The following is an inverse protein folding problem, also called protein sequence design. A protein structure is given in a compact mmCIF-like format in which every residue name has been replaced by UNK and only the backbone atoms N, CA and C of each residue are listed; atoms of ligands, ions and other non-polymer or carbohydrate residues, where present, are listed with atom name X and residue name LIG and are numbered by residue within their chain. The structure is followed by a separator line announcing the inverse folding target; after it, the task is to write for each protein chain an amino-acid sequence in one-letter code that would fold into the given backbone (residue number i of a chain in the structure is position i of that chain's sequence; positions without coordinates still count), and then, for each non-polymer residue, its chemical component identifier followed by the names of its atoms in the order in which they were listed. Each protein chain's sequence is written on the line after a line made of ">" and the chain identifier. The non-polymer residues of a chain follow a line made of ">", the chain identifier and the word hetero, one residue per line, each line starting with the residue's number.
data_IF_354663128288
#
_entry.id   IF_354663128288
#
_cell.length_a   1.000
_cell.length_b   1.000
_cell.length_c   1.000
_cell.angle_alpha   90.00
_cell.angle_beta   90.00
_cell.angle_gamma   90.00
#
_symmetry.space_group_name_H-M   'P 1'
#
loop_
_entity.id
_entity.type
_entity.pdbx_description
1 polymer ?
#
# COMPACT_ATOMS: atom_id res chain seq x y z
N UNK A 1 22.28 39.00 37.36
CA UNK A 1 22.87 38.33 37.07
C UNK A 1 22.21 37.44 35.67
N UNK A 2 22.39 38.38 34.50
CA UNK A 2 21.98 37.63 33.65
C UNK A 2 23.29 37.19 32.89
N UNK A 3 22.99 36.05 31.87
CA UNK A 3 22.47 36.03 30.68
C UNK A 3 22.70 34.49 30.53
N UNK A 4 21.47 33.61 30.31
CA UNK A 4 21.02 32.53 29.75
C UNK A 4 20.51 32.22 27.93
N UNK A 5 20.66 32.50 27.28
CA UNK A 5 20.65 32.62 25.87
C UNK A 5 21.76 32.11 24.90
N UNK A 6 21.86 30.72 24.79
CA UNK A 6 23.35 30.61 23.87
C UNK A 6 22.65 29.22 23.39
N UNK A 7 21.93 28.25 23.94
CA UNK A 7 22.13 26.93 23.54
C UNK A 7 21.19 26.08 23.11
N UNK A 8 19.88 27.03 22.78
CA UNK A 8 18.40 26.88 22.15
C UNK A 8 18.61 26.72 20.72
N UNK A 9 19.31 27.22 19.67
CA UNK A 9 19.42 27.13 18.73
C UNK A 9 20.26 25.55 18.24
N UNK A 10 20.75 24.94 18.83
CA UNK A 10 21.25 23.60 18.71
C UNK A 10 19.77 23.03 18.61
N UNK A 11 18.77 23.25 19.68
CA UNK A 11 17.95 22.58 19.58
C UNK A 11 16.80 22.41 18.79
N UNK A 12 16.93 23.33 18.38
CA UNK A 12 15.63 23.88 17.15
C UNK A 12 16.07 23.05 16.04
N UNK A 13 17.09 22.73 15.95
CA UNK A 13 17.39 22.03 14.26
C UNK A 13 17.08 20.48 14.49
N UNK A 14 17.18 19.87 15.52
CA UNK A 14 16.78 18.21 15.69
C UNK A 14 15.33 18.72 15.42
N UNK A 15 14.47 19.78 16.60
CA UNK A 15 13.64 20.05 16.32
C UNK A 15 12.44 19.94 15.31
N UNK A 16 13.29 20.35 14.29
CA UNK A 16 12.73 20.60 12.99
C UNK A 16 12.64 19.72 12.25
N UNK A 17 14.06 18.97 12.30
CA UNK A 17 13.94 17.78 11.63
C UNK A 17 13.10 16.21 12.22
N UNK A 18 12.89 16.35 13.02
CA UNK A 18 12.33 15.60 13.87
C UNK A 18 10.06 16.03 13.48
N UNK A 19 9.97 17.22 13.56
CA UNK A 19 8.69 18.02 12.96
C UNK A 19 8.34 17.40 11.21
N UNK A 20 9.27 18.19 10.81
CA UNK A 20 9.67 17.45 9.17
C UNK A 20 8.71 15.44 9.32
N UNK A 21 10.09 15.05 9.67
CA UNK A 21 9.89 13.34 9.58
C UNK A 21 8.29 13.09 10.18
N UNK A 22 7.71 13.42 10.81
CA UNK A 22 6.58 13.34 11.35
C UNK A 22 5.49 13.56 10.32
N UNK A 23 5.80 14.99 9.83
CA UNK A 23 4.95 15.95 8.95
C UNK A 23 4.53 14.82 7.41
N UNK A 24 5.61 14.97 7.31
CA UNK A 24 6.08 13.88 6.03
C UNK A 24 5.39 12.27 6.49
N UNK A 25 5.42 11.70 7.37
CA UNK A 25 5.04 10.43 7.56
C UNK A 25 3.50 10.19 7.77
N UNK A 26 2.81 11.67 8.61
CA UNK A 26 1.40 11.95 8.89
C UNK A 26 0.91 11.99 7.20
N UNK A 27 1.56 12.68 6.09
CA UNK A 27 1.22 12.78 5.07
C UNK A 27 1.02 11.60 4.28
N UNK A 28 2.01 11.02 4.41
CA UNK A 28 2.10 9.24 3.90
C UNK A 28 0.96 8.53 4.47
N UNK A 29 0.99 8.76 5.70
CA UNK A 29 -0.50 7.79 6.34
C UNK A 29 -1.64 7.88 6.19
N UNK A 30 -1.83 9.47 5.82
CA UNK A 30 -3.14 10.30 5.73
C UNK A 30 -3.61 9.98 4.68
N UNK A 31 -2.67 9.47 3.18
CA UNK A 31 -2.75 9.58 1.72
C UNK A 31 -2.96 7.88 1.50
N UNK A 32 -2.76 6.83 2.60
CA UNK A 32 -3.01 5.55 2.17
C UNK A 32 -1.73 4.74 1.89
N UNK A 33 -0.78 5.93 0.93
CA UNK A 33 0.59 5.41 0.67
C UNK A 33 1.32 4.94 1.57
N UNK A 34 0.90 3.52 2.17
CA UNK A 34 1.79 2.31 2.92
C UNK A 34 2.40 1.62 1.41
N UNK A 35 2.64 2.03 -0.22
CA UNK A 35 3.03 0.98 -1.22
C UNK A 35 4.00 1.74 -1.87
N UNK A 36 4.48 2.44 -1.62
CA UNK A 36 6.05 2.79 -1.74
C UNK A 36 7.16 2.39 -0.82
N UNK A 37 7.45 1.39 -0.16
CA UNK A 37 8.26 0.99 0.53
C UNK A 37 8.54 -0.93 0.25
N UNK A 38 8.03 -1.12 -0.77
CA UNK A 38 8.16 -2.38 -1.64
C UNK A 38 9.26 -3.02 -2.47
N UNK A 39 10.72 -1.92 -2.16
CA UNK A 39 11.87 -2.27 -3.19
C UNK A 39 13.50 -2.29 -1.85
N UNK A 40 13.59 -3.28 -1.99
CA UNK A 40 14.65 -3.79 -1.34
C UNK A 40 15.15 -3.09 -0.14
N UNK A 41 15.15 -3.78 0.86
CA UNK A 41 16.57 -4.59 1.75
C UNK A 41 16.63 -5.67 1.73
N UNK A 42 17.54 -5.72 0.98
CA UNK A 42 18.32 -7.19 0.03
C UNK A 42 19.35 -7.74 1.33
N UNK A 43 18.68 -8.05 2.56
CA UNK A 43 19.54 -8.21 3.82
C UNK A 43 18.34 -9.27 4.42
N UNK A 44 18.61 -10.61 3.83
CA UNK A 44 18.94 -11.67 4.77
C UNK A 44 18.70 -12.99 4.01
N UNK A 45 19.85 -13.66 3.72
CA UNK A 45 19.77 -15.12 3.61
C UNK A 45 19.19 -15.98 3.68
N UNK A 46 18.12 -16.73 2.86
CA UNK A 46 18.48 -18.19 2.92
C UNK A 46 17.71 -18.72 3.95
N UNK A 47 17.14 -18.47 4.76
CA UNK A 47 16.55 -19.25 5.90
C UNK A 47 14.79 -18.50 6.62
N UNK A 48 13.96 -19.09 5.46
CA UNK A 48 12.81 -19.20 5.41
C UNK A 48 12.65 -20.03 4.53
N UNK A 49 12.17 -21.56 3.79
CA UNK A 49 11.69 -22.22 2.80
C UNK A 49 9.76 -22.23 3.32
N UNK A 50 9.79 -21.79 4.63
CA UNK A 50 8.53 -22.38 4.29
C UNK A 50 7.54 -20.43 5.54
N UNK A 51 8.04 -19.71 4.96
CA UNK A 51 7.34 -18.31 5.32
C UNK A 51 6.44 -17.43 4.18
N UNK A 52 5.98 -18.51 3.18
CA UNK A 52 5.13 -17.98 2.13
C UNK A 52 3.93 -17.57 2.76
N UNK A 53 3.64 -17.57 3.91
CA UNK A 53 2.28 -17.42 4.62
C UNK A 53 2.15 -16.34 5.84
N UNK A 54 3.45 -15.63 5.61
CA UNK A 54 3.65 -14.21 6.82
C UNK A 54 2.88 -13.38 6.89
N UNK A 55 2.37 -13.18 5.63
CA UNK A 55 1.22 -12.20 5.72
C UNK A 55 -0.23 -12.72 5.10
N UNK A 56 -1.34 -12.88 5.48
CA UNK A 56 -2.58 -13.24 5.15
C UNK A 56 -3.43 -12.75 3.41
N UNK A 57 -2.17 -11.44 3.51
CA UNK A 57 -3.07 -10.69 2.13
C UNK A 57 -1.57 -10.49 1.06
N UNK A 58 -0.87 -11.21 1.63
CA UNK A 58 0.94 -11.46 0.54
C UNK A 58 0.20 -11.95 -0.14
N UNK A 59 -0.10 -11.43 -1.81
CA UNK A 59 -0.11 -12.28 -3.11
C UNK A 59 0.97 -12.40 -4.19
N UNK A 60 2.05 -12.25 -3.20
CA UNK A 60 3.37 -12.21 -4.12
C UNK A 60 3.30 -10.88 -5.02
N UNK A 61 3.31 -11.84 -6.71
CA UNK A 61 3.52 -10.39 -7.55
C UNK A 61 1.84 -10.16 -7.82
N UNK A 62 1.08 -10.18 -7.05
CA UNK A 62 -0.12 -10.07 -7.43
C UNK A 62 -0.41 -8.79 -6.32
N UNK A 63 -1.38 -7.86 -6.92
CA UNK A 63 -1.89 -6.68 -6.03
C UNK A 63 -3.23 -6.31 -5.77
N UNK A 64 -3.84 -6.19 -4.57
CA UNK A 64 -5.51 -5.86 -4.60
C UNK A 64 -5.21 -4.39 -5.57
N UNK A 65 -6.40 -4.48 -6.69
CA UNK A 65 -6.78 -3.18 -7.33
C UNK A 65 -8.14 -2.60 -7.01
N UNK A 66 -9.19 -3.70 -5.79
CA UNK A 66 -10.38 -3.48 -4.88
C UNK A 66 -10.37 -4.92 -4.29
N UNK A 67 -11.01 -4.47 -3.23
CA UNK A 67 -11.42 -5.34 -2.28
C UNK A 67 -13.43 -5.42 -1.83
N UNK A 68 -13.66 -6.19 -1.95
CA UNK A 68 -15.62 -6.26 -1.71
C UNK A 68 -15.67 -7.46 -1.24
N UNK A 69 -16.94 -7.63 -0.53
CA UNK A 69 -17.98 -8.35 0.56
C UNK A 69 -19.00 -9.13 -0.93
N UNK A 70 -19.01 -8.32 -1.98
CA UNK A 70 -19.53 -9.08 -3.09
C UNK A 70 -19.10 -9.65 -3.98
N UNK A 71 -19.29 -10.96 -4.25
CA UNK A 71 -18.78 -11.49 -5.23
C UNK A 71 -19.14 -11.53 -6.68
N UNK A 72 -20.33 -10.84 -7.02
CA UNK A 72 -21.34 -10.39 -8.40
C UNK A 72 -20.16 -8.99 -8.66
N UNK A 73 -20.01 -8.22 -7.78
CA UNK A 73 -19.48 -6.80 -7.77
C UNK A 73 -17.90 -7.43 -8.06
N UNK A 74 -17.11 -8.65 -7.27
CA UNK A 74 -15.98 -8.98 -7.88
C UNK A 74 -15.45 -9.29 -9.52
N UNK A 75 -16.88 -10.20 -9.82
CA UNK A 75 -16.83 -10.52 -10.74
C UNK A 75 -17.02 -9.38 -12.15
N UNK A 76 -18.10 -8.03 -11.74
CA UNK A 76 -17.90 -6.95 -12.80
C UNK A 76 -16.70 -6.34 -12.67
N UNK A 77 -15.86 -6.42 -11.45
CA UNK A 77 -14.62 -5.53 -11.35
C UNK A 77 -13.83 -6.30 -12.49
N UNK A 78 -13.36 -7.96 -12.26
CA UNK A 78 -12.02 -8.91 -12.90
C UNK A 78 -12.89 -8.46 -14.77
N UNK A 79 -13.97 -8.62 -14.86
CA UNK A 79 -14.68 -8.26 -16.43
C UNK A 79 -14.49 -6.72 -16.62
N UNK A 80 -14.27 -6.23 -16.07
CA UNK A 80 -14.05 -4.45 -16.46
C UNK A 80 -12.56 -4.73 -16.84
N UNK A 81 -11.90 -4.78 -15.87
CA UNK A 81 -10.48 -5.13 -16.11
C UNK A 81 -9.72 -6.10 -17.17
N UNK A 82 -10.81 -6.60 -17.85
CA UNK A 82 -10.47 -7.78 -18.22
C UNK A 82 -10.67 -7.24 -20.06
N UNK A 83 -12.09 -6.31 -19.55
CA UNK A 83 -11.94 -5.55 -21.11
C UNK A 83 -11.16 -4.35 -21.48
N UNK A 84 -10.36 -3.91 -20.24
CA UNK A 84 -9.47 -3.14 -20.41
C UNK A 84 -7.85 -3.38 -20.83
N UNK A 85 -7.76 -5.21 -21.01
CA UNK A 85 -6.70 -5.87 -21.39
C UNK A 85 -5.88 -5.81 -20.33
N UNK A 86 -6.27 -5.79 -18.73
CA UNK A 86 -5.66 -5.65 -17.83
C UNK A 86 -6.04 -7.31 -17.16
N UNK A 87 -4.83 -7.69 -16.67
CA UNK A 87 -5.03 -9.36 -16.12
C UNK A 87 -5.01 -9.33 -14.57
N UNK A 88 -6.52 -9.77 -14.66
CA UNK A 88 -7.32 -9.73 -12.89
C UNK A 88 -7.30 -11.08 -12.56
N UNK A 89 -7.25 -11.41 -11.66
CA UNK A 89 -7.65 -12.55 -10.57
C UNK A 89 -8.60 -12.18 -9.49
N UNK A 90 -9.35 -13.07 -9.13
CA UNK A 90 -9.71 -12.90 -7.57
C UNK A 90 -9.04 -14.39 -6.54
N UNK A 91 -9.35 -13.56 -5.20
CA UNK A 91 -8.86 -14.37 -4.20
C UNK A 91 -9.79 -14.06 -3.30
N UNK A 92 -10.58 -15.82 -2.25
CA UNK A 92 -11.70 -14.77 -1.51
C UNK A 92 -10.17 -15.11 0.13
N UNK A 93 -10.33 -13.44 0.82
CA UNK A 93 -9.59 -13.56 1.98
C UNK A 93 -10.13 -14.52 3.06
N UNK A 94 -9.33 -14.99 4.59
CA UNK A 94 -10.17 -15.78 4.84
C UNK A 94 -11.23 -14.68 6.25
N UNK A 95 -10.96 -13.48 6.09
CA UNK A 95 -12.41 -12.71 6.53
C UNK A 95 -14.02 -12.70 5.40
N UNK A 96 -13.37 -13.30 4.42
CA UNK A 96 -14.89 -13.99 3.38
C UNK A 96 -14.94 -12.51 2.55
N UNK A 97 -14.16 -11.55 2.51
CA UNK A 97 -13.71 -10.58 1.22
C UNK A 97 -13.28 -11.26 -0.03
N UNK A 98 -13.73 -10.64 -1.01
CA UNK A 98 -12.92 -10.94 -1.90
C UNK A 98 -12.36 -9.60 -2.76
N UNK A 99 -10.91 -10.25 -2.96
CA UNK A 99 -9.73 -9.40 -3.73
C UNK A 99 -9.42 -9.25 -5.33
N UNK A 100 -10.05 -8.86 -5.73
CA UNK A 100 -9.70 -8.48 -7.16
C UNK A 100 -8.29 -8.40 -7.23
N UNK A 101 -7.08 -9.14 -7.89
CA UNK A 101 -5.83 -9.12 -7.82
C UNK A 101 -5.37 -8.53 -9.07
N UNK A 102 -4.04 -7.35 -9.49
CA UNK A 102 -3.65 -7.12 -10.54
C UNK A 102 -2.20 -7.39 -10.48
N UNK A 103 -1.47 -7.79 -11.85
CA UNK A 103 0.02 -7.31 -11.38
C UNK A 103 0.59 -5.93 -11.25
N UNK A 104 1.47 -5.63 -10.36
CA UNK A 104 2.38 -4.60 -9.91
C UNK A 104 2.34 -3.58 -10.88
N UNK A 105 2.35 -3.98 -12.19
CA UNK A 105 3.00 -2.85 -12.93
C UNK A 105 1.29 -2.19 -13.49
N UNK A 106 0.34 -3.11 -13.59
CA UNK A 106 -0.97 -2.63 -13.99
C UNK A 106 -1.95 -2.36 -13.06
N UNK A 107 -1.54 -2.24 -11.34
CA UNK A 107 -2.10 -2.01 -10.41
C UNK A 107 -2.47 -0.23 -10.26
N UNK A 108 -1.98 0.87 -10.72
CA UNK A 108 -2.56 1.95 -10.91
C UNK A 108 -3.59 2.31 -11.98
N UNK A 109 -3.23 1.59 -12.77
CA UNK A 109 -4.47 1.97 -14.10
C UNK A 109 -5.36 1.02 -13.48
N UNK A 110 -5.36 -0.04 -12.98
CA UNK A 110 -6.72 -0.61 -12.47
C UNK A 110 -7.35 0.14 -11.36
N UNK A 111 -6.78 0.49 -10.70
CA UNK A 111 -7.48 1.76 -9.67
C UNK A 111 -7.75 2.54 -10.02
N UNK A 112 -7.70 3.60 -11.25
CA UNK A 112 -8.14 4.09 -11.67
C UNK A 112 -9.67 4.18 -12.34
N UNK A 113 -9.44 2.42 -13.25
CA UNK A 113 -10.80 2.00 -13.74
C UNK A 113 -11.60 1.92 -12.60
N UNK A 114 -11.30 1.19 -11.82
CA UNK A 114 -12.57 0.91 -10.74
C UNK A 114 -13.09 2.07 -10.36
N UNK A 115 -11.76 2.86 -9.77
CA UNK A 115 -12.16 3.95 -8.58
C UNK A 115 -13.46 5.11 -9.59
N UNK A 116 -13.00 5.31 -10.74
CA UNK A 116 -13.90 5.98 -11.92
C UNK A 116 -14.88 5.48 -12.44
N UNK A 117 -15.06 3.96 -12.25
CA UNK A 117 -16.80 3.44 -12.77
C UNK A 117 -17.92 3.83 -12.08
N UNK A 118 -18.62 4.09 -12.43
CA UNK A 118 -19.69 5.12 -11.76
C UNK A 118 -20.65 3.95 -11.60
N UNK A 119 -20.54 3.05 -11.39
CA UNK A 119 -21.06 1.64 -10.37
C UNK A 119 -20.82 1.67 -8.90
N UNK A 120 -19.66 2.65 -8.74
CA UNK A 120 -19.24 1.94 -7.27
C UNK A 120 -19.24 3.27 -6.81
#
# INVERSE_FOLDING_TARGET
>A
MPMASGNSWYLIGPLVAVGLVALLGAVFWRMGLYWTFAHEDGTDRYADGLAIFADPDDYGLLCPAAVTDDADLAEEIQRLLGEAGIRATQAVARDGRTAVLVFAEEVEEARRLVGGSPAL
#
